data_IF_698903241287
#
_entry.id   IF_698903241287
#
_cell.length_a   1.000
_cell.length_b   1.000
_cell.length_c   1.000
_cell.angle_alpha   90.00
_cell.angle_beta   90.00
_cell.angle_gamma   90.00
#
_symmetry.space_group_name_H-M   'P 1'
#
loop_
_entity.id
_entity.type
_entity.pdbx_description
1 polymer ?
#
# COMPACT_ATOMS: atom_id res chain seq x y z
N UNK A 1 -13.33 -2.94 2.62
CA UNK A 1 -12.75 -3.32 3.26
C UNK A 1 -13.60 -4.30 4.42
N UNK A 2 -12.44 -5.71 4.74
CA UNK A 2 -13.44 -6.49 5.64
C UNK A 2 -13.26 -5.53 7.28
N UNK A 3 -14.28 -6.47 8.27
CA UNK A 3 -14.25 -6.03 9.05
C UNK A 3 -12.94 -6.45 10.13
N UNK A 4 -12.38 -7.46 9.77
CA UNK A 4 -11.50 -7.92 10.33
C UNK A 4 -9.76 -6.57 9.95
N UNK A 5 -9.58 -5.81 8.46
CA UNK A 5 -9.03 -4.99 8.06
C UNK A 5 -9.47 -4.17 9.24
N UNK A 6 -10.78 -3.53 9.27
CA UNK A 6 -11.21 -2.25 9.99
C UNK A 6 -10.77 -2.31 11.89
N UNK A 7 -10.57 -3.56 12.23
CA UNK A 7 -10.29 -4.08 13.62
C UNK A 7 -8.85 -3.83 13.79
N UNK A 8 -8.30 -3.58 12.83
CA UNK A 8 -6.73 -3.01 12.68
C UNK A 8 -6.15 -1.52 12.50
N UNK A 9 -7.48 -0.49 12.19
CA UNK A 9 -7.31 0.23 11.65
C UNK A 9 -6.57 1.29 12.69
N UNK A 10 -6.71 1.19 14.47
CA UNK A 10 -6.08 1.89 14.99
C UNK A 10 -4.76 1.92 15.08
N UNK A 11 -4.10 0.33 14.89
CA UNK A 11 -2.93 0.36 14.75
C UNK A 11 -1.95 0.96 13.57
N UNK A 12 -3.12 0.70 12.44
CA UNK A 12 -1.95 0.94 10.95
C UNK A 12 -2.24 2.55 11.87
N UNK A 13 -3.21 3.25 11.96
CA UNK A 13 -2.94 4.71 11.99
C UNK A 13 -1.73 5.34 13.08
N UNK A 14 -1.29 4.13 14.14
CA UNK A 14 -0.38 4.49 15.10
C UNK A 14 0.39 4.36 14.28
N UNK A 15 1.02 3.58 13.75
CA UNK A 15 2.08 3.65 12.93
C UNK A 15 2.21 4.10 11.86
N UNK A 16 1.40 4.55 10.73
CA UNK A 16 1.38 5.46 9.87
C UNK A 16 1.82 6.84 9.98
N UNK A 17 1.14 7.18 11.27
CA UNK A 17 1.72 8.66 11.85
C UNK A 17 2.74 8.65 12.51
N UNK A 18 3.43 7.64 13.15
CA UNK A 18 4.78 7.55 13.87
C UNK A 18 5.74 7.27 12.77
N UNK A 19 5.78 6.93 11.27
CA UNK A 19 6.59 6.91 10.19
C UNK A 19 6.31 8.10 9.07
N UNK A 20 5.48 8.93 9.31
CA UNK A 20 4.76 10.05 8.75
C UNK A 20 4.38 9.93 7.07
N UNK A 21 3.56 8.70 7.55
CA UNK A 21 2.53 8.34 5.84
C UNK A 21 0.90 8.08 6.90
N UNK A 22 0.95 9.33 7.35
CA UNK A 22 -0.62 9.11 7.95
C UNK A 22 -1.31 8.85 7.01
N UNK A 23 -1.77 10.04 5.51
CA UNK A 23 -2.09 10.13 4.72
C UNK A 23 -2.52 9.07 3.91
N UNK A 24 -1.53 7.76 3.88
CA UNK A 24 -1.67 6.75 3.32
C UNK A 24 -2.44 5.59 3.89
N UNK A 25 -3.36 6.03 5.32
CA UNK A 25 -4.21 5.02 6.22
C UNK A 25 -4.88 3.72 4.89
N UNK A 26 -5.55 4.83 3.84
CA UNK A 26 -6.47 3.93 2.97
C UNK A 26 -5.69 2.80 2.50
N UNK A 27 -4.61 3.40 1.77
CA UNK A 27 -3.98 2.51 0.72
C UNK A 27 -3.40 1.29 1.61
N UNK A 28 -2.86 1.12 3.28
CA UNK A 28 -2.41 0.17 3.69
C UNK A 28 -3.10 -0.56 4.23
N UNK A 29 -4.43 -0.22 4.29
CA UNK A 29 -5.91 -1.04 4.62
C UNK A 29 -5.96 -1.82 3.07
N UNK A 30 -5.92 -1.65 2.03
CA UNK A 30 -5.63 -1.99 0.80
C UNK A 30 -5.26 -2.99 0.34
N UNK A 31 -3.73 -2.91 1.13
CA UNK A 31 -2.60 -3.55 1.02
C UNK A 31 -3.09 -4.73 2.21
N UNK A 32 -3.34 -5.19 2.94
CA UNK A 32 -4.10 -5.66 3.90
C UNK A 32 -4.74 -6.50 3.39
N UNK A 33 -6.01 -6.00 3.04
CA UNK A 33 -7.04 -6.81 2.38
C UNK A 33 -6.31 -7.63 0.88
N UNK A 34 -5.48 -7.48 0.42
CA UNK A 34 -4.98 -8.32 -0.34
C UNK A 34 -3.81 -9.17 -0.07
N UNK A 35 -3.29 -8.87 1.03
CA UNK A 35 -2.19 -9.80 1.31
C UNK A 35 -3.49 -10.64 2.42
N UNK A 36 -3.83 -10.52 3.39
CA UNK A 36 -4.55 -11.54 4.00
C UNK A 36 -6.06 -11.30 4.63
N UNK A 37 -6.34 -10.30 4.01
CA UNK A 37 -7.91 -9.78 4.43
C UNK A 37 -8.35 -9.53 5.94
N UNK A 38 -6.88 -9.48 7.23
CA UNK A 38 -6.45 -9.23 8.04
C UNK A 38 -6.58 -9.94 9.03
N UNK A 39 -6.54 -11.33 8.38
CA UNK A 39 -6.50 -12.77 8.95
C UNK A 39 -4.97 -13.53 9.59
N UNK A 40 -4.54 -14.38 10.48
CA UNK A 40 -3.88 -14.53 10.59
C UNK A 40 -2.77 -13.55 11.59
N UNK A 41 -1.41 -14.25 12.11
CA UNK A 41 -0.35 -13.29 12.76
C UNK A 41 0.49 -12.76 12.22
N UNK A 42 0.54 -12.68 10.67
CA UNK A 42 0.95 -12.16 10.04
C UNK A 42 0.08 -11.09 8.81
N UNK A 43 -0.81 -9.84 8.60
CA UNK A 43 -1.52 -9.82 8.23
C UNK A 43 -1.48 -9.05 7.30
N UNK A 44 -0.21 -8.32 7.21
CA UNK A 44 0.86 -7.24 6.35
C UNK A 44 1.51 -8.29 5.13
N UNK A 45 1.68 -9.57 5.81
CA UNK A 45 2.80 -10.80 5.10
C UNK A 45 4.30 -10.14 5.04
N UNK A 46 4.32 -9.32 6.22
CA UNK A 46 5.66 -8.85 6.42
C UNK A 46 6.66 -9.35 6.91
N UNK A 47 6.39 -10.97 6.80
CA UNK A 47 7.71 -11.42 7.39
C UNK A 47 9.12 -11.73 6.73
N UNK A 48 9.11 -11.68 5.75
CA UNK A 48 9.82 -11.51 4.91
C UNK A 48 10.84 -9.88 4.52
N UNK A 49 10.19 -9.16 5.24
CA UNK A 49 11.02 -7.83 4.98
C UNK A 49 11.84 -6.94 5.34
N UNK A 50 12.79 -6.73 4.75
CA UNK A 50 14.42 -6.23 5.76
C UNK A 50 13.84 -5.60 7.02
N UNK A 51 12.93 -4.71 7.44
CA UNK A 51 12.44 -4.27 8.51
C UNK A 51 11.55 -5.41 9.53
N UNK A 52 11.85 -6.94 9.61
CA UNK A 52 11.47 -7.67 10.23
C UNK A 52 13.30 -8.56 10.91
N UNK A 53 12.77 -7.63 12.01
CA UNK A 53 14.21 -7.96 12.79
C UNK A 53 14.34 -9.47 13.64
N UNK A 54 12.79 -9.53 14.18
CA UNK A 54 12.63 -10.38 15.25
C UNK A 54 12.15 -11.64 15.48
N UNK A 55 11.57 -11.79 13.98
CA UNK A 55 11.03 -12.96 13.64
C UNK A 55 11.88 -13.68 12.38
N UNK A 56 11.55 -15.01 12.65
CA UNK A 56 11.74 -15.73 11.22
C UNK A 56 11.76 -15.43 10.06
N UNK A 57 12.53 -14.75 8.93
CA UNK A 57 12.42 -14.47 7.63
C UNK A 57 11.78 -15.58 6.66
N UNK A 58 10.63 -15.98 6.88
CA UNK A 58 10.30 -16.87 6.20
C UNK A 58 8.68 -16.85 5.83
N UNK A 59 7.63 -17.13 5.29
CA UNK A 59 6.40 -16.96 5.10
C UNK A 59 5.91 -17.17 6.56
N UNK A 60 4.96 -16.54 6.86
CA UNK A 60 4.10 -16.19 7.70
C UNK A 60 4.77 -16.54 9.25
N UNK A 61 6.00 -15.95 9.16
CA UNK A 61 7.20 -15.86 10.02
C UNK A 61 6.81 -15.22 11.57
N UNK A 62 5.89 -13.64 11.19
CA UNK A 62 5.54 -13.30 11.80
C UNK A 62 4.83 -13.83 13.00
N UNK A 63 4.57 -13.79 14.17
CA UNK A 63 3.49 -14.23 15.29
C UNK A 63 2.51 -13.21 15.82
N UNK A 64 3.05 -12.25 16.23
CA UNK A 64 2.78 -10.92 16.57
C UNK A 64 2.32 -9.96 15.53
N UNK A 65 0.44 -9.99 15.53
CA UNK A 65 -0.26 -9.02 14.45
C UNK A 65 0.19 -7.64 14.42
N UNK A 66 0.57 -7.05 15.48
CA UNK A 66 0.54 -5.77 15.50
C UNK A 66 2.89 -5.42 14.74
N UNK A 67 3.16 -6.33 15.33
CA UNK A 67 4.47 -6.08 14.77
C UNK A 67 4.80 -6.40 12.96
N UNK A 68 3.32 -7.04 12.84
CA UNK A 68 3.61 -7.39 11.61
C UNK A 68 2.78 -6.46 11.07
N UNK A 69 1.75 -5.32 11.39
CA UNK A 69 1.26 -3.85 10.95
C UNK A 69 2.59 -3.18 10.51
N UNK A 70 3.56 -2.79 12.15
CA UNK A 70 4.71 -1.98 12.27
C UNK A 70 5.75 -2.19 11.48
N UNK A 71 5.93 -3.66 10.81
CA UNK A 71 7.01 -3.87 9.67
C UNK A 71 6.12 -3.97 8.13
N UNK A 72 4.97 -4.31 7.87
CA UNK A 72 4.63 -3.70 6.53
C UNK A 72 4.44 -2.49 6.63
N UNK A 73 4.10 -1.61 7.34
CA UNK A 73 3.99 -0.11 7.23
C UNK A 73 5.25 0.97 6.82
N UNK A 74 6.71 0.59 7.80
CA UNK A 74 8.05 0.53 7.15
C UNK A 74 8.04 0.30 5.72
N UNK A 75 7.47 -1.08 5.27
CA UNK A 75 7.88 -1.28 3.55
C UNK A 75 6.84 -0.40 2.79
N UNK A 76 5.85 0.01 2.84
CA UNK A 76 5.15 0.51 2.56
C UNK A 76 5.35 1.92 2.45
N UNK A 77 6.11 2.68 3.63
CA UNK A 77 6.88 4.30 3.15
C UNK A 77 8.62 3.87 2.29
N UNK A 78 9.22 2.54 2.66
CA UNK A 78 10.05 2.29 1.69
C UNK A 78 9.67 2.59 -0.18
N UNK A 79 9.19 2.03 0.12
CA UNK A 79 8.52 1.56 -1.36
C UNK A 79 7.49 3.66 -1.86
N UNK A 80 6.59 3.61 -1.13
CA UNK A 80 6.24 5.20 -1.47
C UNK A 80 7.48 5.77 -2.10
N UNK A 81 8.78 6.00 -1.05
CA UNK A 81 9.66 6.68 -1.28
C UNK A 81 10.61 6.14 -2.08
N UNK A 82 10.82 5.18 -2.92
CA UNK A 82 11.41 4.54 -4.16
C UNK A 82 10.65 4.95 -5.03
N UNK A 83 9.86 4.99 -5.19
CA UNK A 83 8.57 5.41 -6.03
C UNK A 83 8.55 7.04 -6.12
N UNK A 84 8.31 7.71 -5.61
CA UNK A 84 8.57 9.08 -5.33
C UNK A 84 7.44 9.54 -5.41
N UNK A 85 6.57 8.91 -4.93
CA UNK A 85 4.88 9.27 -4.29
C UNK A 85 4.41 10.69 -3.73
N UNK A 86 4.02 11.35 -4.52
CA UNK A 86 4.18 12.91 -3.83
C UNK A 86 2.53 12.93 -2.61
N UNK A 87 1.46 12.23 -3.33
CA UNK A 87 0.06 11.91 -2.59
C UNK A 87 -0.61 10.84 -2.57
N UNK A 88 -1.71 10.55 -2.19
CA UNK A 88 -1.99 9.63 -2.14
C UNK A 88 -3.39 9.29 -3.50
N UNK A 89 -3.16 10.33 -4.21
CA UNK A 89 -3.98 10.43 -6.14
C UNK A 89 -3.04 9.95 -7.16
N UNK A 90 -1.63 10.30 -6.31
CA UNK A 90 -0.47 9.84 -7.40
C UNK A 90 -0.60 8.74 -8.24
N UNK A 91 -1.25 8.15 -8.77
CA UNK A 91 -1.75 6.97 -9.20
C UNK A 91 -0.38 6.39 -10.09
N UNK A 92 0.21 6.61 -10.76
CA UNK A 92 1.33 5.97 -11.69
C UNK A 92 2.24 6.02 -10.67
N UNK A 93 2.56 6.53 -9.78
CA UNK A 93 4.00 6.97 -8.53
C UNK A 93 3.11 4.90 -7.57
N UNK A 94 2.05 5.33 -6.88
CA UNK A 94 1.03 4.25 -5.99
C UNK A 94 1.70 2.83 -6.66
N UNK A 95 1.10 2.70 -8.20
CA UNK A 95 1.03 1.85 -9.07
C UNK A 95 2.41 1.09 -8.78
N UNK A 96 3.35 1.71 -8.71
CA UNK A 96 5.24 1.18 -9.00
C UNK A 96 5.56 1.04 -7.30
N UNK A 97 4.97 1.17 -6.71
CA UNK A 97 5.08 1.29 -4.95
C UNK A 97 4.47 -0.21 -4.85
N UNK A 98 3.15 -0.13 -5.18
CA UNK A 98 2.62 -1.19 -4.92
C UNK A 98 3.29 -2.62 -5.62
N UNK A 99 3.55 -3.03 -6.64
CA UNK A 99 4.28 -3.71 -7.31
C UNK A 99 5.42 -4.41 -6.57
N UNK A 100 6.38 -2.66 -6.27
CA UNK A 100 7.30 -2.73 -5.48
C UNK A 100 8.04 -3.40 -3.69
N UNK A 101 6.16 -3.30 -3.28
CA UNK A 101 6.17 -4.11 -1.99
C UNK A 101 5.81 -5.64 -2.34
N UNK A 102 5.55 -5.87 -3.58
CA UNK A 102 5.23 -7.58 -3.75
C UNK A 102 6.18 -8.40 -4.17
N UNK A 103 7.03 -7.37 -5.19
CA UNK A 103 7.92 -8.19 -5.31
C UNK A 103 9.65 -7.52 -5.06
N UNK A 104 9.52 -6.80 -4.06
CA UNK A 104 10.24 -6.20 -2.89
C UNK A 104 11.46 -5.67 -3.78
N UNK A 105 12.84 -4.83 -3.50
CA UNK A 105 12.86 -4.18 -3.11
C UNK A 105 14.49 -3.34 -4.60
N UNK A 106 14.10 -4.79 -6.01
CA UNK A 106 15.18 -4.30 -6.59
C UNK A 106 14.16 -4.30 -7.87
N UNK A 107 12.52 -4.43 -7.83
CA UNK A 107 11.63 -3.63 -8.79
C UNK A 107 11.56 -2.25 -9.07
N UNK A 108 11.35 -1.31 -8.06
CA UNK A 108 11.42 0.13 -8.18
C UNK A 108 12.53 0.71 -9.02
N UNK A 109 13.91 0.73 -8.94
CA UNK A 109 15.02 1.29 -9.49
C UNK A 109 14.64 0.66 -10.96
N UNK A 110 14.68 -0.70 -11.20
CA UNK A 110 14.53 -1.52 -12.17
C UNK A 110 13.56 -1.08 -13.19
N UNK A 111 12.27 -0.76 -13.07
CA UNK A 111 11.47 -0.31 -13.94
C UNK A 111 11.35 0.79 -14.02
N UNK A 112 12.09 2.31 -12.99
CA UNK A 112 12.00 3.64 -13.38
C UNK A 112 13.11 3.75 -14.34
N UNK A 113 14.35 2.97 -14.41
CA UNK A 113 15.03 2.95 -14.80
C UNK A 113 15.16 2.39 -16.59
N UNK A 114 14.51 1.29 -16.78
CA UNK A 114 14.16 0.67 -18.05
C UNK A 114 12.90 1.32 -18.73
N UNK A 115 11.73 1.77 -18.17
CA UNK A 115 10.58 1.79 -18.30
C UNK A 115 9.95 3.27 -18.13
N UNK A 116 10.76 4.00 -17.43
CA UNK A 116 9.80 4.92 -16.80
C UNK A 116 9.04 5.03 -15.33
N UNK A 117 8.55 3.51 -15.12
CA UNK A 117 7.99 3.68 -14.01
C UNK A 117 6.73 2.24 -14.36
N UNK A 118 5.88 2.00 -13.88
CA UNK A 118 5.09 0.32 -13.74
C UNK A 118 4.15 0.30 -15.28
N UNK A 119 4.43 -0.59 -15.59
CA UNK A 119 3.51 -1.05 -16.14
C UNK A 119 3.20 -2.41 -15.63
N UNK A 120 1.74 -2.86 -16.32
CA UNK A 120 1.52 -4.41 -16.20
C UNK A 120 2.28 -5.39 -16.80
N UNK A 121 2.93 -4.98 -18.14
CA UNK A 121 3.70 -5.62 -18.97
C UNK A 121 4.94 -6.01 -18.71
N UNK A 122 5.67 -4.64 -17.82
CA UNK A 122 6.91 -5.01 -17.24
C UNK A 122 7.15 -5.46 -15.66
N UNK A 123 6.22 -5.29 -15.38
CA UNK A 123 5.45 -6.52 -14.21
C UNK A 123 5.56 -7.94 -14.38
N UNK A 124 5.14 -8.23 -15.26
CA UNK A 124 5.15 -9.72 -16.41
C UNK A 124 6.51 -10.08 -16.48
N UNK A 125 7.18 -9.11 -17.05
CA UNK A 125 8.89 -9.46 -17.37
C UNK A 125 9.55 -9.60 -16.39
N UNK A 126 9.45 -8.48 -15.02
CA UNK A 126 10.41 -9.09 -13.90
C UNK A 126 9.85 -9.74 -13.20
N UNK A 127 8.88 -10.24 -13.46
CA UNK A 127 8.30 -11.71 -12.46
C UNK A 127 8.97 -12.98 -12.92
N UNK A 128 8.43 -12.96 -14.89
CA UNK A 128 9.42 -14.14 -15.24
C UNK A 128 10.84 -14.08 -14.96
N UNK A 129 11.52 -13.23 -15.22
CA UNK A 129 13.32 -12.86 -15.14
C UNK A 129 13.41 -13.64 -13.81
N UNK A 130 12.45 -13.19 -12.57
CA UNK A 130 12.91 -13.55 -11.05
C UNK A 130 12.52 -15.15 -11.18
N UNK A 131 11.55 -15.61 -11.40
CA UNK A 131 11.46 -16.79 -11.21
C UNK A 131 12.40 -18.01 -12.03
N UNK A 132 12.78 -17.44 -13.27
CA UNK A 132 13.78 -17.97 -14.33
C UNK A 132 15.19 -17.98 -12.99
N UNK A 133 15.34 -16.97 -12.64
CA UNK A 133 16.82 -17.10 -11.84
C UNK A 133 17.03 -17.58 -10.91
N UNK A 134 15.94 -17.79 -10.05
CA UNK A 134 15.89 -18.67 -9.09
C UNK A 134 15.52 -20.09 -8.78
N UNK A 135 15.03 -20.53 -10.35
CA UNK A 135 14.20 -21.87 -10.63
C UNK A 135 13.09 -21.88 -10.22
N UNK A 136 12.34 -20.90 -9.81
CA UNK A 136 10.90 -21.21 -9.65
C UNK A 136 9.45 -21.00 -10.77
N UNK A 137 8.70 -21.75 -10.21
CA UNK A 137 7.75 -21.63 -11.14
C UNK A 137 7.00 -20.69 -11.21
N UNK A 138 7.14 -19.57 -10.61
CA UNK A 138 6.21 -17.90 -9.91
C UNK A 138 7.52 -17.42 -9.06
N UNK A 139 6.83 -15.98 -9.47
CA UNK A 139 7.52 -15.02 -8.52
C UNK A 139 6.51 -13.81 -8.56
N UNK A 140 6.01 -14.06 -6.87
CA UNK A 140 5.01 -12.44 -6.62
C UNK A 140 4.00 -12.86 -7.53
N UNK A 141 2.83 -11.56 -7.50
CA UNK A 141 1.76 -11.85 -8.34
C UNK A 141 1.57 -10.61 -9.14
N UNK A 142 1.64 -11.05 -10.56
CA UNK A 142 1.85 -10.13 -11.57
C UNK A 142 0.74 -9.38 -12.14
N UNK A 143 -0.20 -9.32 -11.17
CA UNK A 143 -1.41 -8.71 -10.92
C UNK A 143 -1.44 -8.22 -9.77
N UNK A 144 -0.80 -7.63 -9.28
CA UNK A 144 -0.60 -7.10 -7.52
C UNK A 144 -1.42 -5.85 -7.79
N UNK A 145 -0.79 -5.01 -8.06
CA UNK A 145 -1.66 -3.99 -8.33
C UNK A 145 -3.13 -3.31 -8.80
N UNK A 146 -3.80 -4.29 -9.88
CA UNK A 146 -5.24 -4.17 -9.92
C UNK A 146 -5.69 -4.82 -8.67
N UNK A 147 -5.07 -5.80 -8.00
CA UNK A 147 -5.61 -6.78 -7.27
C UNK A 147 -5.73 -5.80 -6.03
N UNK A 148 -4.81 -5.35 -5.58
CA UNK A 148 -4.82 -4.03 -4.68
C UNK A 148 -5.81 -2.78 -4.53
N UNK A 149 -5.71 -2.05 -6.25
CA UNK A 149 -6.62 -1.19 -5.79
C UNK A 149 -7.60 -1.24 -6.48
N UNK A 150 -8.86 -2.59 -6.40
CA UNK A 150 -9.79 -3.03 -5.99
C UNK A 150 -10.44 -2.63 -4.72
N UNK A 151 -9.66 -2.53 -3.66
CA UNK A 151 -9.90 -2.28 -2.13
C UNK A 151 -9.78 -0.53 -2.35
N UNK A 152 -9.07 0.23 -2.84
CA UNK A 152 -8.58 1.72 -2.82
C UNK A 152 -9.25 2.63 -3.04
N UNK A 153 -10.07 3.10 -2.45
CA UNK A 153 -10.98 4.20 -3.00
C UNK A 153 -10.35 4.95 -4.16
N UNK A 154 -9.29 5.92 -3.58
CA UNK A 154 -8.78 7.01 -3.74
C UNK A 154 -8.53 6.24 -5.71
N UNK A 155 -7.76 5.18 -5.79
CA UNK A 155 -7.42 4.81 -7.12
C UNK A 155 -8.63 4.38 -8.22
N UNK A 156 -10.11 4.67 -7.83
CA UNK A 156 -10.81 4.94 -8.45
C UNK A 156 -11.56 6.46 -8.83
N UNK A 157 -10.92 7.26 -8.42
CA UNK A 157 -10.95 8.70 -9.26
C UNK A 157 -10.77 8.91 -10.74
N UNK A 158 -11.44 9.55 -11.37
CA UNK A 158 -10.80 9.45 -12.88
C UNK A 158 -10.05 10.42 -12.51
N UNK A 159 -8.30 10.22 -13.01
CA UNK A 159 -8.12 11.40 -13.50
C UNK A 159 -8.47 12.26 -14.46
N UNK A 160 -9.49 13.59 -13.66
CA UNK A 160 -10.02 14.54 -13.82
C UNK A 160 -9.66 15.38 -13.19
N UNK A 161 -9.23 16.87 -14.09
CA UNK A 161 -8.87 18.10 -13.71
C UNK A 161 -9.49 18.97 -12.65
N UNK A 162 -10.78 18.37 -11.86
CA UNK A 162 -11.79 18.39 -10.63
C UNK A 162 -11.57 18.18 -9.57
N UNK A 163 -10.93 18.86 -8.63
CA UNK A 163 -11.27 18.54 -6.90
C UNK A 163 -10.00 17.21 -6.30
N UNK A 164 -8.98 16.84 -6.78
CA UNK A 164 -8.06 16.26 -6.21
C UNK A 164 -7.80 16.98 -4.60
N UNK A 165 -8.15 18.15 -4.54
CA UNK A 165 -7.85 18.96 -3.21
C UNK A 165 -9.61 18.32 -2.37
N UNK A 166 -10.26 18.81 -3.16
CA UNK A 166 -11.52 18.32 -2.59
C UNK A 166 -11.55 17.11 -1.76
N UNK A 167 -11.05 16.43 -2.59
CA UNK A 167 -10.95 14.69 -2.08
C UNK A 167 -10.06 14.59 -1.21
N UNK A 168 -8.66 14.90 -1.61
CA UNK A 168 -7.59 14.66 -0.24
C UNK A 168 -8.65 15.26 1.11
N UNK A 169 -9.10 16.63 1.26
CA UNK A 169 -9.60 17.24 2.63
C UNK A 169 -10.86 16.54 2.69
N UNK A 170 -11.75 16.10 2.06
CA UNK A 170 -12.32 14.97 2.15
C UNK A 170 -11.78 13.61 3.12
N UNK A 171 -11.45 13.10 2.53
CA UNK A 171 -10.80 12.05 2.95
C UNK A 171 -9.93 11.92 3.98
N UNK A 172 -9.09 13.00 4.21
CA UNK A 172 -8.31 13.63 5.79
C UNK A 172 -9.57 13.78 6.69
N UNK A 173 -10.54 14.32 6.42
CA UNK A 173 -11.80 14.76 7.17
C UNK A 173 -12.43 12.97 7.77
N UNK A 174 -12.34 12.15 6.87
CA UNK A 174 -13.07 10.81 7.28
C UNK A 174 -12.40 10.32 8.53
N UNK A 175 -13.25 10.30 9.70
CA UNK A 175 -13.45 10.03 10.90
C UNK A 175 -13.14 11.44 11.96
N UNK A 176 -13.32 12.39 11.35
CA UNK A 176 -12.87 13.77 12.27
C UNK A 176 -14.92 14.17 12.47
N UNK A 177 -15.53 13.31 12.43
CA UNK A 177 -16.92 13.60 12.48
C UNK A 177 -17.54 14.93 11.23
N UNK A 178 -18.35 14.56 10.37
CA UNK A 178 -18.30 15.65 9.64
C UNK A 178 -18.41 16.96 9.63
N UNK A 179 -18.95 17.21 11.31
CA UNK A 179 -19.51 18.78 11.36
C UNK A 179 -18.49 19.93 10.79
N UNK A 180 -16.66 19.74 10.57
CA UNK A 180 -15.80 20.43 10.65
C UNK A 180 -16.15 21.32 8.70
N UNK A 181 -16.05 19.62 8.06
CA UNK A 181 -16.48 20.02 6.67
C UNK A 181 -17.08 20.52 6.40
N UNK A 182 -18.36 20.51 6.61
CA UNK A 182 -19.62 21.23 6.39
C UNK A 182 -19.62 22.71 6.96
N UNK A 183 -19.07 23.17 8.02
CA UNK A 183 -18.95 24.25 8.51
C UNK A 183 -18.00 25.02 7.87
N UNK A 184 -16.61 24.57 7.32
CA UNK A 184 -15.55 25.10 5.98
C UNK A 184 -16.20 25.51 5.18
N UNK A 185 -17.44 24.85 4.28
CA UNK A 185 -17.82 24.75 2.59
C UNK A 185 -19.30 25.39 2.91
N UNK A 186 -19.44 26.12 4.00
CA UNK A 186 -20.85 26.90 4.10
C UNK A 186 -22.34 25.41 3.66
N UNK A 187 -22.57 24.48 3.64
CA UNK A 187 -23.02 23.53 3.91
C UNK A 187 -23.45 23.67 4.82
N UNK A 188 -23.79 24.12 6.17
CA UNK A 188 -24.23 24.21 6.79
C UNK A 188 -25.89 25.30 6.83
N UNK A 189 -26.71 24.94 7.14
CA UNK A 189 -28.07 25.63 7.06
C UNK A 189 -27.69 27.31 6.87
#
# INVERSE_FOLDING_TARGET
ISAEVQVYEPLIRKYAKQYGIGEYVELIKAVMMQESGGQGNDPMQSSESSFNTKYPKKANGITNPEYSIECGVQEIKSCLAGAEVKSPVDMDQIKLALQGYNYGNGYIPWAKETYGGYTLANAVEFSDKMAKEKGWESYGDKQYVPHVLRYYSLGRIPNGTGNQVIVQVALAQEGNGGDIYWRWYGFGR
#
